data_IF_581924102333
#
_entry.id   IF_581924102333
#
_cell.length_a   1.000
_cell.length_b   1.000
_cell.length_c   1.000
_cell.angle_alpha   90.00
_cell.angle_beta   90.00
_cell.angle_gamma   90.00
#
_symmetry.space_group_name_H-M   'P 1'
#
loop_
_entity.id
_entity.type
_entity.pdbx_description
1 polymer ?
#
# COMPACT_ATOMS: atom_id res chain seq x y z
N UNK A 1 -11.74 4.38 -13.63
CA UNK A 1 -10.91 3.79 -12.48
C UNK A 1 -10.52 4.49 -11.55
N UNK A 2 -10.92 4.73 -10.70
CA UNK A 2 -9.88 5.22 -9.54
C UNK A 2 -9.10 4.82 -8.59
N UNK A 3 -7.48 4.67 -8.54
CA UNK A 3 -7.10 4.03 -7.53
C UNK A 3 -6.07 4.76 -6.63
N UNK A 4 -6.48 4.53 -5.32
CA UNK A 4 -5.74 5.65 -4.34
C UNK A 4 -5.34 4.90 -3.74
N UNK A 5 -3.96 5.05 -3.49
CA UNK A 5 -2.87 4.65 -2.66
C UNK A 5 -3.40 4.96 -0.89
N UNK A 6 -3.69 3.80 -0.15
CA UNK A 6 -3.83 4.38 1.22
C UNK A 6 -3.09 3.58 2.37
N UNK A 7 -2.44 4.28 3.61
CA UNK A 7 -1.63 3.65 4.52
C UNK A 7 -3.19 4.17 5.47
N UNK A 8 -3.94 2.58 6.15
CA UNK A 8 -4.53 2.08 6.77
C UNK A 8 -3.99 2.19 7.89
N UNK A 9 -4.58 2.60 9.03
CA UNK A 9 -4.07 2.48 10.45
C UNK A 9 -5.33 2.34 11.52
N UNK A 10 -5.27 1.22 12.25
CA UNK A 10 -6.24 0.55 13.00
C UNK A 10 -6.29 0.60 14.40
N UNK A 11 -6.38 0.97 15.25
CA UNK A 11 -6.66 1.05 16.86
C UNK A 11 -6.41 -0.24 17.42
N UNK A 12 -6.60 -1.36 16.35
CA UNK A 12 -6.49 -2.56 16.79
C UNK A 12 -5.14 -3.17 17.00
N UNK A 13 -4.91 -3.80 18.40
CA UNK A 13 -3.71 -3.57 19.15
C UNK A 13 -2.57 -5.14 18.02
N UNK A 14 -1.44 -4.39 17.40
CA UNK A 14 -0.76 -6.05 16.56
C UNK A 14 -0.26 -6.90 17.64
N UNK A 15 -0.42 -6.82 19.16
CA UNK A 15 -0.54 -7.48 19.79
C UNK A 15 -1.38 -7.76 21.10
N UNK A 16 -1.78 -9.26 21.28
CA UNK A 16 -2.62 -8.98 22.84
C UNK A 16 -2.35 -8.86 23.62
N UNK A 17 -0.72 -8.54 23.77
CA UNK A 17 -0.31 -8.19 24.96
C UNK A 17 -1.06 -6.91 26.40
N UNK A 18 -1.48 -7.47 27.46
CA UNK A 18 -1.93 -6.08 27.92
C UNK A 18 -0.69 -5.06 29.02
N UNK A 19 -0.04 -4.49 28.06
CA UNK A 19 0.87 -3.66 28.81
C UNK A 19 0.38 -2.13 28.53
N UNK A 20 0.45 -0.99 29.37
CA UNK A 20 0.28 0.30 28.74
C UNK A 20 1.65 0.87 27.99
N UNK A 21 2.42 0.20 27.54
CA UNK A 21 3.35 0.11 26.71
C UNK A 21 3.29 -0.30 25.00
N UNK A 22 2.21 -1.23 25.36
CA UNK A 22 1.70 -2.08 23.90
C UNK A 22 0.92 -1.80 23.09
N UNK A 23 0.21 0.04 23.37
CA UNK A 23 -0.52 0.19 22.21
C UNK A 23 0.33 0.49 20.91
N UNK A 24 -0.16 -0.11 20.12
CA UNK A 24 0.88 -0.72 18.65
C UNK A 24 -0.11 -0.18 17.59
N UNK A 25 -0.52 0.23 16.75
CA UNK A 25 -1.62 0.72 16.00
C UNK A 25 -1.17 -0.52 14.48
N UNK A 26 -1.86 -1.57 14.26
CA UNK A 26 -1.90 -2.22 13.22
C UNK A 26 -1.99 -1.13 11.67
N UNK A 27 -0.85 -1.16 11.02
CA UNK A 27 -0.80 -0.61 9.96
C UNK A 27 -1.01 -1.45 8.42
N UNK A 28 -1.80 -1.25 7.70
CA UNK A 28 -1.82 -1.85 6.39
C UNK A 28 -1.36 -0.54 5.19
N UNK A 29 -0.54 -1.21 4.35
CA UNK A 29 -0.24 -0.10 3.21
C UNK A 29 -0.66 -1.30 1.83
N UNK A 30 -1.49 -0.24 0.86
CA UNK A 30 -1.60 -0.66 -0.43
C UNK A 30 -2.59 0.39 -0.92
N UNK A 31 -3.63 -0.12 -2.11
CA UNK A 31 -4.38 1.03 -2.77
C UNK A 31 -5.83 0.20 -2.67
N UNK A 32 -6.10 0.97 -2.51
CA UNK A 32 -7.89 0.81 -2.76
C UNK A 32 -8.28 1.08 -4.28
N UNK A 33 -9.25 0.37 -4.61
CA UNK A 33 -9.33 0.15 -6.09
C UNK A 33 -10.98 0.42 -6.26
N UNK A 34 -11.65 1.65 -6.91
CA UNK A 34 -12.81 2.17 -7.27
C UNK A 34 -13.42 1.97 -8.78
N UNK A 35 -14.27 1.70 -8.58
CA UNK A 35 -15.46 1.98 -10.27
C UNK A 35 -16.22 2.98 -9.86
N UNK A 36 -16.11 4.05 -10.98
CA UNK A 36 -16.83 4.98 -11.26
C UNK A 36 -17.66 5.37 -12.28
N UNK A 37 -18.93 5.49 -11.63
CA UNK A 37 -20.16 5.99 -13.13
C UNK A 37 -21.13 6.99 -11.99
N UNK A 38 -21.84 7.41 -12.82
CA UNK A 38 -23.06 8.48 -12.51
C UNK A 38 -24.23 7.88 -11.76
N UNK A 39 -24.50 6.44 -12.08
CA UNK A 39 -25.80 5.93 -11.60
C UNK A 39 -24.99 5.16 -10.23
N UNK A 40 -24.13 4.74 -10.08
CA UNK A 40 -23.65 4.53 -8.82
C UNK A 40 -22.93 4.95 -7.91
N UNK A 41 -22.34 6.13 -8.77
CA UNK A 41 -20.64 6.60 -7.76
C UNK A 41 -19.58 6.29 -7.90
N UNK A 42 -19.69 6.04 -6.86
CA UNK A 42 -17.92 5.03 -6.36
C UNK A 42 -18.11 3.84 -5.44
N UNK A 43 -17.68 3.08 -6.54
CA UNK A 43 -17.93 1.65 -5.85
C UNK A 43 -16.36 0.82 -5.45
N UNK A 44 -16.25 0.15 -4.47
CA UNK A 44 -15.05 -0.62 -4.10
C UNK A 44 -15.01 -1.55 -4.81
N UNK A 45 -14.09 -1.89 -5.92
CA UNK A 45 -14.04 -3.13 -6.84
C UNK A 45 -13.15 -3.96 -6.11
N UNK A 46 -11.89 -3.93 -4.97
CA UNK A 46 -11.29 -4.09 -4.25
C UNK A 46 -9.90 -3.49 -3.66
N UNK A 47 -8.69 -3.91 -2.83
CA UNK A 47 -7.78 -3.34 -2.66
C UNK A 47 -6.83 -4.41 -3.01
N UNK A 48 -5.63 -4.02 -3.50
CA UNK A 48 -4.07 -4.34 -3.54
C UNK A 48 -3.22 -4.48 -2.36
N UNK A 49 -2.38 -5.23 -1.57
CA UNK A 49 -1.86 -5.10 0.04
C UNK A 49 -0.55 -5.41 -0.81
N UNK A 50 -0.06 -4.31 -0.34
CA UNK A 50 1.98 -4.14 -0.56
C UNK A 50 2.68 -4.64 0.40
N UNK A 51 2.26 -4.22 1.93
CA UNK A 51 2.38 -4.58 3.34
C UNK A 51 1.30 -4.34 4.36
N UNK A 52 1.81 -5.03 5.39
CA UNK A 52 1.09 -4.81 6.40
C UNK A 52 2.09 -5.09 7.96
N UNK A 53 1.75 -4.44 9.30
CA UNK A 53 2.02 -4.52 10.46
C UNK A 53 2.45 -3.99 11.57
N UNK A 54 3.11 -4.21 12.54
CA UNK A 54 3.19 -3.20 13.56
C UNK A 54 4.87 -1.63 13.23
N UNK A 55 3.72 -0.61 13.84
CA UNK A 55 4.70 0.53 12.95
C UNK A 55 6.46 0.60 14.22
N UNK A 56 5.94 -0.27 15.46
CA UNK A 56 6.66 -0.02 16.57
C UNK A 56 6.47 1.38 17.03
N UNK A 57 7.65 1.74 17.60
CA UNK A 57 7.69 3.05 18.10
C UNK A 57 7.30 4.44 17.07
N UNK A 58 8.14 4.31 15.79
CA UNK A 58 8.06 5.37 14.80
C UNK A 58 6.82 5.08 13.76
N UNK A 59 5.90 5.14 13.91
CA UNK A 59 4.63 5.47 13.42
C UNK A 59 4.90 6.71 12.20
N UNK A 60 5.53 7.40 12.31
CA UNK A 60 5.81 8.79 11.83
C UNK A 60 6.60 8.20 10.33
N UNK A 61 7.38 7.48 10.31
CA UNK A 61 8.11 6.60 9.55
C UNK A 61 7.45 6.85 7.84
N UNK A 62 8.13 6.89 6.58
CA UNK A 62 7.26 5.79 5.27
C UNK A 62 7.85 4.44 5.20
N UNK A 63 7.38 3.98 5.24
CA UNK A 63 7.11 2.79 4.89
C UNK A 63 7.69 2.33 3.38
N UNK A 64 8.79 0.93 3.03
CA UNK A 64 8.89 0.79 1.78
C UNK A 64 7.44 0.09 1.38
N UNK A 65 6.55 -0.37 1.85
CA UNK A 65 5.56 -0.97 1.83
C UNK A 65 4.70 0.07 0.97
N UNK A 66 4.72 1.30 1.32
CA UNK A 66 3.51 2.64 1.18
C UNK A 66 3.61 2.41 -1.09
N UNK A 67 2.52 2.25 -1.00
CA UNK A 67 1.91 2.51 -2.79
C UNK A 67 2.09 3.80 -2.65
N UNK A 68 3.07 4.18 -4.12
CA UNK A 68 3.33 5.41 -4.53
C UNK A 68 2.96 6.10 -5.53
N UNK A 69 2.57 4.75 -6.43
CA UNK A 69 2.35 5.33 -7.80
C UNK A 69 1.44 3.96 -8.91
N UNK A 70 0.40 4.03 -9.59
CA UNK A 70 -0.46 3.20 -10.39
C UNK A 70 -0.63 3.68 -11.51
N UNK A 71 -0.63 2.47 -11.81
CA UNK A 71 -1.07 2.76 -13.72
C UNK A 71 -1.62 1.75 -13.95
N UNK A 72 -2.09 0.95 -15.26
CA UNK A 72 -3.07 0.38 -15.70
C UNK A 72 -2.51 -0.29 -17.38
N UNK A 73 -2.36 -1.79 -17.54
CA UNK A 73 -2.09 -1.86 -19.12
C UNK A 73 -2.91 -2.88 -19.69
N UNK A 74 -3.85 -2.93 -20.14
CA UNK A 74 -4.84 -3.57 -20.67
C UNK A 74 -6.16 -3.77 -19.45
N UNK A 75 -5.74 -5.33 -19.54
CA UNK A 75 -6.66 -5.50 -17.80
C UNK A 75 -5.60 -5.23 -16.57
N UNK A 76 -5.09 -5.01 -16.61
CA UNK A 76 -3.71 -5.26 -15.62
C UNK A 76 -3.58 -3.98 -15.13
N UNK A 77 -3.81 -4.08 -13.40
CA UNK A 77 -3.35 -3.13 -12.22
C UNK A 77 -1.95 -3.51 -11.94
N UNK A 78 -1.13 -2.26 -12.01
CA UNK A 78 0.20 -2.81 -11.75
C UNK A 78 0.59 -0.83 -10.47
N UNK A 79 0.61 -2.09 -9.45
CA UNK A 79 0.89 -0.88 -8.21
C UNK A 79 2.18 -1.04 -7.84
N UNK A 80 3.07 0.25 -7.37
CA UNK A 80 4.56 0.44 -6.78
C UNK A 80 4.84 1.33 -5.72
N UNK A 81 5.60 0.35 -5.09
CA UNK A 81 5.86 1.06 -3.56
C UNK A 81 7.56 1.02 -4.19
N UNK A 82 8.23 1.46 -2.81
CA UNK A 82 9.53 1.53 -2.62
C UNK A 82 10.19 0.02 -2.78
N UNK A 83 9.45 -0.75 -2.46
CA UNK A 83 9.84 -2.11 -2.19
C UNK A 83 9.66 -3.42 -3.21
N UNK A 84 8.34 -3.32 -3.68
CA UNK A 84 8.41 -3.93 -5.17
C UNK A 84 7.08 -3.20 -6.17
N UNK A 85 6.83 -3.90 -7.24
CA UNK A 85 6.26 -3.59 -7.93
C UNK A 85 4.95 -5.02 -7.82
N UNK A 86 3.53 -4.90 -7.64
CA UNK A 86 2.54 -5.78 -7.87
C UNK A 86 1.60 -5.62 -8.87
N UNK A 87 1.52 -6.94 -10.05
CA UNK A 87 0.61 -6.71 -11.35
C UNK A 87 -0.74 -7.40 -10.98
N UNK A 88 -1.84 -6.99 -10.93
CA UNK A 88 -3.10 -7.79 -10.35
C UNK A 88 -4.22 -7.51 -11.30
N UNK A 89 -5.32 -8.73 -11.92
CA UNK A 89 -6.09 -7.85 -12.80
C UNK A 89 -6.66 -7.27 -12.20
N UNK A 90 -7.88 -6.99 -13.20
CA UNK A 90 -8.94 -5.85 -12.95
C UNK A 90 -10.38 -6.82 -12.60
N UNK A 91 -10.54 -8.02 -13.18
CA UNK A 91 -11.24 -8.68 -13.01
C UNK A 91 -11.49 -8.81 -11.51
N UNK A 92 -9.89 -9.32 -10.86
CA UNK A 92 -9.99 -10.39 -9.72
C UNK A 92 -8.76 -9.68 -8.90
N UNK A 93 -8.79 -8.32 -8.45
CA UNK A 93 -7.58 -7.50 -7.83
C UNK A 93 -6.88 -8.79 -6.19
N UNK A 94 -8.18 -9.14 -5.91
CA UNK A 94 -7.06 -10.31 -4.94
C UNK A 94 -5.62 -10.91 -5.19
N UNK A 95 -5.73 -11.67 -6.78
CA UNK A 95 -5.02 -12.53 -7.96
C UNK A 95 -4.12 -11.37 -7.93
N UNK A 96 -2.85 -12.04 -7.44
CA UNK A 96 -1.21 -11.36 -7.81
C UNK A 96 -0.65 -12.10 -8.70
N UNK A 97 -0.52 -11.99 -10.31
CA UNK A 97 -0.15 -12.07 -11.07
C UNK A 97 1.29 -11.95 -11.29
N UNK A 98 2.37 -11.11 -10.83
CA UNK A 98 3.15 -10.71 -10.54
C UNK A 98 3.78 -9.85 -9.53
N UNK A 99 5.32 -10.30 -8.96
CA UNK A 99 5.36 -9.22 -7.99
C UNK A 99 7.21 -9.20 -8.22
N UNK A 100 7.37 -7.92 -8.78
CA UNK A 100 8.72 -7.62 -8.84
C UNK A 100 9.66 -6.88 -7.93
N UNK A 101 10.38 -7.37 -7.02
CA UNK A 101 10.72 -7.19 -5.96
C UNK A 101 11.49 -5.92 -6.79
N UNK A 102 12.25 -4.64 -5.97
CA UNK A 102 12.85 -3.50 -6.54
C UNK A 102 14.18 -3.37 -5.20
N UNK A 103 15.04 -2.64 -5.63
CA UNK A 103 16.02 -2.86 -4.36
C UNK A 103 16.08 -2.35 -3.27
N UNK A 104 16.46 -1.98 -2.44
CA UNK A 104 16.26 -1.24 -1.27
C UNK A 104 17.14 -0.11 -1.29
N UNK A 105 16.33 0.57 -2.62
CA UNK A 105 16.12 1.86 -2.36
C UNK A 105 15.50 2.86 -1.46
N UNK A 106 15.64 3.15 -0.64
CA UNK A 106 14.76 3.61 0.62
C UNK A 106 14.77 5.26 0.17
N UNK A 107 13.79 5.80 0.23
CA UNK A 107 12.86 7.15 -0.23
C UNK A 107 14.07 8.12 -0.47
N UNK A 108 14.20 8.69 -1.71
CA UNK A 108 15.52 9.31 -1.69
C UNK A 108 14.75 10.70 -1.46
N UNK A 109 14.67 11.04 -0.08
CA UNK A 109 14.43 12.52 0.19
C UNK A 109 15.26 13.75 -0.27
N UNK A 110 16.46 13.24 -0.43
CA UNK A 110 17.74 14.46 -0.77
C UNK A 110 18.46 13.99 -1.68
N UNK A 111 18.33 14.86 -3.19
CA UNK A 111 19.37 14.55 -3.95
C UNK A 111 20.87 14.09 -3.64
N UNK A 112 21.51 13.42 -4.39
CA UNK A 112 23.17 13.10 -4.37
C UNK A 112 23.48 14.42 -4.65
N UNK A 113 23.92 14.96 -3.56
CA UNK A 113 24.78 16.58 -3.66
C UNK A 113 26.22 15.94 -4.27
N UNK A 114 26.32 15.85 -6.06
CA UNK A 114 27.28 16.06 -6.91
C UNK A 114 28.67 17.11 -6.44
N UNK A 115 29.79 16.61 -6.27
CA UNK A 115 30.73 17.18 -5.91
C UNK A 115 31.33 17.68 -7.05
#
# INVERSE_FOLDING_TARGET
LLVIPIRAVTNEPATKEHSLSAYRPYIWYGAYVFGLSPETGFALRGTVQHGSGDSGYYYYGSSASEVKRSLYIGDVLYTMSSKQIKANPLDDLATTLATVPLPPAGDIYYPVVMK
#
